data_IF_296277434323
#
_entry.id   IF_296277434323
#
_cell.length_a   1.000
_cell.length_b   1.000
_cell.length_c   1.000
_cell.angle_alpha   90.00
_cell.angle_beta   90.00
_cell.angle_gamma   90.00
#
_symmetry.space_group_name_H-M   'P 1'
#
loop_
_entity.id
_entity.type
_entity.pdbx_description
1 polymer ?
#
# COMPACT_ATOMS: atom_id res chain seq x y z
N UNK A 1 6.11 -12.15 6.25
CA UNK A 1 5.24 -11.26 5.90
C UNK A 1 5.50 -11.05 4.40
N UNK A 2 4.30 -10.90 3.63
CA UNK A 2 4.25 -9.87 2.42
C UNK A 2 2.96 -8.76 2.61
N UNK A 3 3.16 -8.04 2.95
CA UNK A 3 1.86 -6.71 3.64
C UNK A 3 2.41 -5.28 2.71
N UNK A 4 1.28 -4.28 2.89
CA UNK A 4 1.58 -3.21 3.04
C UNK A 4 2.03 -2.25 3.89
N UNK A 5 2.38 -1.28 4.24
CA UNK A 5 3.21 -0.11 5.02
C UNK A 5 1.73 0.07 6.54
N UNK A 6 0.52 0.05 6.26
CA UNK A 6 -0.40 -0.69 7.21
C UNK A 6 -0.08 -1.55 8.34
N UNK A 7 0.84 -2.61 8.17
CA UNK A 7 0.85 -3.26 8.84
C UNK A 7 1.74 -3.06 10.28
N UNK A 8 2.63 -2.10 9.87
CA UNK A 8 3.66 -1.93 10.70
C UNK A 8 3.28 -1.24 12.18
N UNK A 9 2.35 -0.62 12.06
CA UNK A 9 1.40 -0.31 13.61
C UNK A 9 1.23 -1.63 14.41
N UNK A 10 0.84 -2.55 14.29
CA UNK A 10 0.36 -3.77 14.18
C UNK A 10 1.21 -4.60 15.07
N UNK A 11 2.62 -4.95 14.13
CA UNK A 11 4.10 -5.30 14.24
C UNK A 11 4.33 -4.56 15.29
N UNK A 12 4.85 -3.11 15.60
CA UNK A 12 4.87 -2.75 16.69
C UNK A 12 4.67 -2.44 18.13
N UNK A 13 3.00 -2.99 17.95
CA UNK A 13 2.41 -2.97 19.17
C UNK A 13 2.55 -4.14 19.85
N UNK A 14 3.40 -5.06 19.17
CA UNK A 14 4.08 -6.63 19.68
C UNK A 14 5.56 -6.00 20.36
N UNK A 15 5.39 -5.60 21.53
CA UNK A 15 6.57 -4.95 22.54
C UNK A 15 7.84 -6.42 22.51
N UNK A 16 7.09 -7.69 22.91
CA UNK A 16 8.01 -8.52 23.08
C UNK A 16 8.53 -9.58 21.56
N UNK A 17 8.20 -8.49 20.90
CA UNK A 17 9.11 -8.95 19.20
C UNK A 17 10.04 -7.85 18.95
N UNK A 18 10.23 -6.97 19.71
CA UNK A 18 11.19 -5.62 19.43
C UNK A 18 12.43 -6.29 19.01
N UNK A 19 13.16 -5.88 18.48
CA UNK A 19 14.59 -6.49 17.09
C UNK A 19 14.56 -7.98 16.32
N UNK A 20 13.25 -8.32 16.48
CA UNK A 20 13.31 -9.40 15.89
C UNK A 20 12.60 -9.63 14.35
N UNK A 21 12.01 -8.20 14.07
CA UNK A 21 11.77 -7.86 12.73
C UNK A 21 12.94 -7.16 12.00
N UNK A 22 13.09 -7.60 10.53
CA UNK A 22 13.45 -6.55 9.48
C UNK A 22 12.57 -5.96 8.56
N UNK A 23 12.96 -5.44 7.71
CA UNK A 23 12.30 -5.24 6.68
C UNK A 23 13.28 -5.17 5.10
N UNK A 24 12.47 -5.34 4.23
CA UNK A 24 13.01 -5.65 2.60
C UNK A 24 11.95 -5.73 1.80
N UNK A 25 12.25 -5.29 0.74
CA UNK A 25 11.46 -4.77 -0.80
C UNK A 25 10.96 -5.97 -1.00
N UNK A 26 9.87 -6.08 -1.77
CA UNK A 26 8.91 -7.24 -2.57
C UNK A 26 10.02 -7.81 -3.32
N UNK A 27 9.82 -9.81 -3.61
CA UNK A 27 10.52 -10.07 -4.62
C UNK A 27 10.33 -9.55 -6.19
N UNK A 28 11.18 -9.89 -6.80
CA UNK A 28 10.78 -9.29 -8.27
C UNK A 28 10.74 -11.00 -8.96
N UNK A 29 9.71 -10.54 -9.83
CA UNK A 29 9.37 -12.04 -10.96
C UNK A 29 10.83 -11.97 -11.77
N UNK A 30 11.19 -13.04 -11.48
CA UNK A 30 12.47 -12.71 -12.97
C UNK A 30 12.57 -13.02 -13.96
N UNK A 31 11.12 -14.06 -14.39
CA UNK A 31 11.08 -14.22 -15.87
C UNK A 31 10.07 -13.14 -16.27
N UNK A 32 9.28 -12.70 -15.49
CA UNK A 32 8.77 -11.66 -16.03
C UNK A 32 9.30 -10.33 -16.77
N UNK A 33 9.05 -10.11 -18.24
CA UNK A 33 9.30 -8.69 -18.45
C UNK A 33 8.33 -7.72 -17.90
N UNK A 34 9.14 -6.48 -17.60
CA UNK A 34 8.79 -5.26 -16.69
C UNK A 34 8.20 -5.58 -15.50
N UNK A 35 8.50 -6.80 -14.91
CA UNK A 35 8.52 -6.40 -13.62
C UNK A 35 9.56 -5.92 -12.51
N UNK A 36 8.71 -5.40 -11.72
CA UNK A 36 9.63 -4.29 -10.57
C UNK A 36 9.32 -5.19 -9.13
N UNK A 37 10.07 -5.27 -8.00
CA UNK A 37 9.52 -4.70 -6.74
C UNK A 37 9.08 -3.81 -5.69
N UNK A 38 8.65 -3.07 -6.85
CA UNK A 38 7.90 -2.06 -5.58
C UNK A 38 6.38 -2.23 -6.31
N UNK A 39 5.51 -1.84 -5.29
CA UNK A 39 3.99 -1.93 -5.69
C UNK A 39 3.50 -1.22 -4.85
N UNK A 40 2.47 -0.57 -5.29
CA UNK A 40 0.92 -0.03 -4.12
C UNK A 40 0.15 -0.72 -4.28
N UNK A 41 -1.02 -1.09 -3.04
CA UNK A 41 -1.98 -1.59 -2.78
C UNK A 41 -2.40 -0.88 -2.01
N UNK A 42 -4.00 0.22 -2.32
CA UNK A 42 -4.67 0.56 -1.58
C UNK A 42 -3.99 1.78 -1.60
N UNK A 43 -4.17 2.84 -0.50
CA UNK A 43 -4.31 4.28 -0.23
C UNK A 43 -5.50 4.87 0.16
N UNK A 44 -5.52 5.87 0.59
CA UNK A 44 -6.59 6.35 1.36
C UNK A 44 -6.60 7.96 0.76
N UNK A 45 -7.79 8.54 0.73
CA UNK A 45 -7.56 9.80 0.02
C UNK A 45 -8.72 10.73 0.88
N UNK A 46 -8.83 12.47 0.86
CA UNK A 46 -10.04 12.82 1.13
C UNK A 46 -10.63 13.36 -0.13
N UNK A 47 -12.47 13.44 0.19
CA UNK A 47 -13.01 13.97 -1.28
C UNK A 47 -14.24 15.04 0.04
N UNK A 48 -14.15 16.33 -0.65
CA UNK A 48 -15.19 17.29 -0.18
C UNK A 48 -16.28 16.75 -1.09
N UNK A 49 -17.23 16.69 -0.16
CA UNK A 49 -18.94 15.97 -0.52
C UNK A 49 -19.95 16.78 -0.80
N UNK A 50 -19.54 18.08 -0.44
CA UNK A 50 -20.52 19.27 -0.57
C UNK A 50 -19.78 20.80 -0.78
N UNK A 51 -20.46 21.39 -0.93
CA UNK A 51 -19.85 22.76 -0.84
C UNK A 51 -19.74 23.94 0.00
N UNK A 52 -21.43 23.80 0.80
CA UNK A 52 -21.54 24.79 1.85
C UNK A 52 -20.49 25.51 2.56
N UNK A 53 -19.13 24.76 2.83
CA UNK A 53 -18.30 25.84 3.44
C UNK A 53 -17.13 25.29 3.28
N UNK A 54 -16.82 25.10 1.72
CA UNK A 54 -15.69 25.33 0.42
C UNK A 54 -14.07 25.19 0.95
N UNK A 55 -14.31 26.68 1.53
CA UNK A 55 -12.95 27.37 2.23
C UNK A 55 -12.42 26.72 3.29
N UNK A 56 -13.43 26.47 4.37
CA UNK A 56 -12.67 26.22 5.37
C UNK A 56 -12.28 24.58 4.83
N UNK A 57 -13.40 24.16 4.11
CA UNK A 57 -12.72 22.39 3.70
C UNK A 57 -11.15 22.20 3.26
N UNK A 58 -11.28 23.30 2.15
CA UNK A 58 -10.06 23.40 1.62
C UNK A 58 -8.58 23.93 2.29
N UNK A 59 -9.12 24.99 3.57
CA UNK A 59 -7.94 25.13 4.71
C UNK A 59 -8.01 23.97 5.66
N UNK A 60 -9.26 23.02 6.08
CA UNK A 60 -8.43 22.15 6.05
C UNK A 60 -7.94 21.17 5.86
N UNK A 61 -7.60 20.64 4.27
CA UNK A 61 -6.84 20.26 3.24
C UNK A 61 -5.86 20.69 3.17
N UNK A 62 -5.37 21.63 4.37
CA UNK A 62 -3.77 22.57 3.54
C UNK A 62 -3.04 21.80 4.35
N UNK A 63 -3.12 21.31 5.75
CA UNK A 63 -2.90 20.37 6.84
C UNK A 63 -2.01 19.13 6.01
N UNK A 64 -2.37 18.79 5.04
CA UNK A 64 -2.29 17.44 4.41
C UNK A 64 -0.86 18.32 3.56
N UNK A 65 -0.64 19.69 3.90
CA UNK A 65 0.80 19.44 2.52
C UNK A 65 1.65 20.34 3.90
N UNK A 66 1.79 20.10 5.25
CA UNK A 66 2.44 20.07 5.93
C UNK A 66 3.57 19.17 6.63
N UNK A 67 4.99 19.39 6.58
CA UNK A 67 5.99 18.35 7.02
C UNK A 67 5.43 18.34 8.74
N UNK A 68 5.91 19.17 9.25
CA UNK A 68 5.62 19.09 10.65
C UNK A 68 4.20 18.03 10.91
N UNK A 69 2.93 18.23 10.32
CA UNK A 69 1.83 17.72 10.45
C UNK A 69 2.33 16.00 10.61
N UNK A 70 3.07 15.19 9.29
CA UNK A 70 3.00 14.73 9.19
C UNK A 70 4.01 13.37 9.71
N UNK A 71 4.96 14.18 10.34
CA UNK A 71 6.15 13.90 11.25
C UNK A 71 5.18 13.88 12.88
N UNK A 72 4.48 14.60 13.32
CA UNK A 72 3.69 14.47 14.59
C UNK A 72 2.91 13.18 14.44
N UNK A 73 2.06 12.96 13.64
CA UNK A 73 1.23 11.72 13.22
C UNK A 73 2.00 10.57 13.00
N UNK A 74 2.90 10.83 12.17
CA UNK A 74 3.56 8.88 12.12
C UNK A 74 3.58 7.82 13.30
N UNK A 75 4.52 8.49 14.54
CA UNK A 75 4.62 7.31 15.26
C UNK A 75 3.25 6.75 16.00
N UNK A 76 2.92 7.38 15.93
CA UNK A 76 1.16 7.22 16.21
C UNK A 76 0.00 6.60 15.48
N UNK A 77 0.45 6.50 14.31
CA UNK A 77 -0.14 5.47 13.18
C UNK A 77 0.13 4.93 11.99
N UNK A 78 1.94 4.75 11.83
CA UNK A 78 2.60 4.26 10.88
C UNK A 78 2.03 4.82 10.14
N UNK A 79 1.23 5.86 9.58
CA UNK A 79 0.75 5.74 8.14
C UNK A 79 2.24 6.75 7.37
N UNK A 80 1.87 6.81 6.21
CA UNK A 80 3.15 7.19 5.35
C UNK A 80 2.46 8.23 4.69
N UNK A 81 3.14 9.14 4.61
CA UNK A 81 2.63 10.25 3.92
C UNK A 81 2.53 10.35 2.12
N UNK A 82 1.66 10.49 1.26
CA UNK A 82 1.85 10.78 0.23
C UNK A 82 2.28 11.87 -0.44
N UNK A 83 2.67 12.85 0.47
CA UNK A 83 3.26 14.51 0.39
C UNK A 83 4.97 14.12 0.52
N UNK A 84 5.70 14.06 -0.25
CA UNK A 84 7.16 13.99 -0.90
C UNK A 84 8.02 14.80 0.26
N UNK A 85 7.49 15.82 0.81
CA UNK A 85 8.27 16.60 1.56
C UNK A 85 8.35 15.89 2.70
N UNK A 86 7.53 15.22 3.32
CA UNK A 86 6.74 14.81 4.67
C UNK A 86 8.38 13.73 4.62
N UNK A 87 9.02 13.32 4.50
CA UNK A 87 10.90 12.57 4.33
C UNK A 87 11.75 13.23 4.95
N UNK A 88 11.08 14.77 4.85
CA UNK A 88 12.43 15.28 5.61
C UNK A 88 12.10 15.80 7.13
N UNK A 89 10.84 14.91 8.08
CA UNK A 89 10.79 15.03 9.36
C UNK A 89 11.42 13.98 9.88
N UNK A 90 11.75 14.49 11.06
CA UNK A 90 13.03 14.08 12.19
C UNK A 90 11.87 12.78 12.32
N UNK A 91 10.48 12.21 12.70
CA UNK A 91 10.88 11.11 12.81
C UNK A 91 10.18 10.06 11.65
N UNK A 92 10.54 10.42 10.30
CA UNK A 92 10.49 9.15 9.13
C UNK A 92 11.94 9.35 9.28
N UNK A 93 13.22 10.32 8.87
CA UNK A 93 14.20 9.86 9.02
C UNK A 93 15.40 9.28 10.79
N UNK A 94 14.30 9.08 11.49
CA UNK A 94 15.03 8.51 12.58
C UNK A 94 15.10 6.80 12.30
N UNK A 95 16.48 6.09 13.50
CA UNK A 95 16.06 4.73 12.80
C UNK A 95 15.01 3.93 14.03
N UNK A 96 14.08 3.00 14.08
CA UNK A 96 13.44 2.20 14.52
C UNK A 96 14.15 1.54 15.48
N UNK A 97 13.98 1.82 16.88
CA UNK A 97 14.11 0.55 18.11
C UNK A 97 13.44 -0.99 17.74
N UNK A 98 12.92 -0.52 16.86
CA UNK A 98 11.49 -1.92 16.59
C UNK A 98 12.44 -2.62 15.86
N UNK A 99 13.12 -2.00 14.73
CA UNK A 99 13.66 -2.65 13.30
C UNK A 99 15.32 -2.72 13.69
N UNK A 100 15.56 -2.87 14.99
CA UNK A 100 17.23 -2.85 15.21
C UNK A 100 17.92 -1.38 14.83
N UNK A 101 17.16 -0.33 14.90
CA UNK A 101 17.81 0.73 14.45
C UNK A 101 17.67 1.30 13.10
N UNK A 102 16.63 0.22 11.54
CA UNK A 102 16.59 0.64 10.15
C UNK A 102 15.97 2.23 10.38
N UNK A 103 16.36 2.83 9.43
CA UNK A 103 14.76 4.29 9.20
C UNK A 103 13.77 3.42 8.47
N UNK A 104 13.18 2.39 8.54
CA UNK A 104 11.73 2.06 8.07
C UNK A 104 11.23 2.83 7.18
N UNK A 105 10.82 4.01 7.95
CA UNK A 105 10.24 4.71 7.20
C UNK A 105 10.32 5.73 5.80
N UNK A 106 11.58 6.03 6.27
CA UNK A 106 12.39 6.86 5.06
C UNK A 106 12.17 5.46 4.23
N UNK A 107 12.90 4.13 4.42
CA UNK A 107 13.00 3.28 2.86
C UNK A 107 11.50 2.81 2.50
N UNK A 108 10.23 3.45 3.05
CA UNK A 108 8.98 2.75 2.97
C UNK A 108 8.86 4.10 1.38
N UNK A 109 9.31 5.74 2.01
CA UNK A 109 9.16 6.62 1.43
C UNK A 109 9.90 6.36 0.08
N UNK A 110 10.83 5.65 -0.03
CA UNK A 110 11.77 5.45 -1.21
C UNK A 110 11.64 4.59 -1.96
N UNK A 111 11.07 3.08 -1.56
CA UNK A 111 9.94 2.45 -2.30
C UNK A 111 8.81 3.12 -3.46
N UNK A 112 8.11 4.05 -2.26
CA UNK A 112 6.95 4.56 -2.73
C UNK A 112 6.95 5.17 -3.97
N UNK A 113 8.15 6.34 -4.16
CA UNK A 113 9.00 7.07 -4.94
C UNK A 113 9.32 6.35 -6.35
N UNK A 114 9.41 4.38 -6.37
CA UNK A 114 9.97 4.14 -7.20
C UNK A 114 8.56 2.92 -7.71
N UNK A 115 7.85 3.07 -7.11
CA UNK A 115 6.50 2.53 -7.68
C UNK A 115 6.11 3.08 -8.71
N UNK A 116 5.57 2.11 -9.98
CA UNK A 116 5.08 2.88 -11.28
C UNK A 116 3.92 3.11 -10.96
N UNK A 117 3.27 3.76 -11.75
CA UNK A 117 1.78 4.89 -12.17
C UNK A 117 0.77 3.12 -12.59
N UNK A 118 -0.23 3.65 -12.03
CA UNK A 118 -0.95 1.97 -12.84
C UNK A 118 -2.41 3.11 -13.08
N UNK A 119 -3.19 2.56 -13.52
CA UNK A 119 -4.77 2.90 -14.15
C UNK A 119 -5.40 2.17 -13.91
N UNK A 120 -6.28 2.30 -12.51
CA UNK A 120 -7.44 1.18 -12.34
C UNK A 120 -8.48 1.70 -13.29
N UNK A 121 -9.28 0.98 -13.37
CA UNK A 121 -10.86 0.86 -14.11
C UNK A 121 -11.72 0.97 -12.86
N UNK A 122 -13.05 1.21 -13.01
CA UNK A 122 -14.06 0.88 -12.78
C UNK A 122 -14.07 -0.61 -11.93
N UNK A 123 -14.19 -2.09 -13.31
CA UNK A 123 -13.65 -2.82 -12.22
C UNK A 123 -12.49 -3.50 -11.83
N UNK A 124 -11.73 -3.01 -11.53
CA UNK A 124 -10.28 -3.11 -10.81
C UNK A 124 -10.77 -4.22 -9.29
N UNK A 125 -11.22 -3.61 -8.85
CA UNK A 125 -11.83 -4.93 -7.26
C UNK A 125 -12.70 -6.56 -7.80
N UNK A 126 -13.74 -6.31 -8.85
CA UNK A 126 -13.79 -7.15 -9.48
C UNK A 126 -12.79 -8.35 -10.14
N UNK A 127 -12.20 -7.50 -10.64
CA UNK A 127 -10.82 -8.47 -11.32
C UNK A 127 -9.97 -8.93 -9.89
N UNK A 128 -9.62 -8.32 -9.32
CA UNK A 128 -8.67 -8.64 -7.81
C UNK A 128 -9.21 -10.09 -7.39
N UNK A 129 -10.78 -9.59 -7.31
CA UNK A 129 -11.30 -10.81 -6.66
C UNK A 129 -11.19 -11.92 -7.40
N UNK A 130 -12.28 -12.25 -8.59
CA UNK A 130 -11.87 -13.30 -9.11
C UNK A 130 -10.46 -13.21 -9.96
N UNK A 131 -9.65 -13.18 -9.79
CA UNK A 131 -8.30 -13.48 -9.91
C UNK A 131 -7.68 -14.03 -8.51
N UNK A 132 -8.01 -13.62 -7.01
CA UNK A 132 -8.02 -13.80 -5.74
C UNK A 132 -8.35 -15.53 -5.18
N UNK A 133 -9.40 -15.45 -5.95
CA UNK A 133 -10.11 -16.97 -6.29
C UNK A 133 -9.73 -18.12 -7.31
N UNK A 134 -9.50 -17.49 -8.07
CA UNK A 134 -8.22 -18.39 -8.78
C UNK A 134 -7.21 -18.78 -8.63
N UNK A 135 -6.22 -17.84 -8.09
CA UNK A 135 -5.10 -18.48 -7.39
C UNK A 135 -5.09 -19.25 -6.13
N UNK A 136 -6.58 -18.73 -5.09
CA UNK A 136 -6.71 -19.51 -4.26
C UNK A 136 -7.02 -21.41 -4.64
N UNK A 137 -7.94 -21.94 -5.75
CA UNK A 137 -8.32 -22.69 -6.31
C UNK A 137 -7.37 -23.32 -7.14
N UNK A 138 -6.06 -22.89 -7.24
CA UNK A 138 -4.88 -23.08 -8.06
C UNK A 138 -3.90 -23.81 -7.38
N UNK A 139 -3.63 -22.51 -5.87
CA UNK A 139 -3.01 -23.66 -5.09
C UNK A 139 -3.48 -24.21 -3.93
N UNK A 140 -4.28 -24.27 -3.26
CA UNK A 140 -5.30 -25.13 -2.33
C UNK A 140 -5.58 -25.80 -3.06
N UNK A 141 -6.42 -26.16 -4.06
CA UNK A 141 -6.91 -27.28 -4.44
C UNK A 141 -6.61 -28.07 -5.73
N UNK A 142 -5.68 -27.79 -6.11
CA UNK A 142 -4.70 -27.82 -7.23
C UNK A 142 -5.50 -28.03 -8.71
N UNK A 143 -6.14 -26.81 -8.26
CA UNK A 143 -7.06 -26.43 -9.86
C UNK A 143 -5.82 -26.38 -11.14
N UNK A 144 -6.53 -26.57 -12.27
CA UNK A 144 -5.79 -26.05 -13.62
C UNK A 144 -5.78 -24.43 -13.66
N UNK A 145 -4.67 -24.23 -13.92
CA UNK A 145 -4.00 -23.19 -14.39
C UNK A 145 -4.60 -21.83 -15.11
N UNK A 146 -5.14 -22.79 -16.68
CA UNK A 146 -5.54 -22.42 -17.62
C UNK A 146 -7.45 -22.08 -17.34
N UNK A 147 -7.68 -23.17 -16.77
CA UNK A 147 -9.03 -23.13 -16.73
C UNK A 147 -9.15 -22.15 -15.31
N UNK A 148 -8.79 -22.20 -14.54
CA UNK A 148 -9.01 -20.81 -12.98
C UNK A 148 -8.86 -19.75 -13.80
N UNK A 149 -8.20 -19.38 -14.40
CA UNK A 149 -7.61 -17.78 -15.57
C UNK A 149 -8.97 -17.82 -16.05
N UNK A 150 -8.96 -18.64 -17.22
CA UNK A 150 -10.05 -18.65 -18.08
C UNK A 150 -11.56 -18.25 -17.20
N UNK A 151 -11.74 -18.70 -15.94
CA UNK A 151 -13.13 -18.47 -15.02
C UNK A 151 -12.98 -16.99 -14.75
N UNK A 152 -11.87 -16.76 -14.18
CA UNK A 152 -12.03 -15.18 -13.81
C UNK A 152 -11.97 -14.35 -14.70
N UNK A 153 -11.65 -14.42 -16.04
CA UNK A 153 -11.95 -13.16 -16.89
C UNK A 153 -13.29 -13.91 -17.22
N UNK A 154 -14.05 -14.61 -17.73
CA UNK A 154 -15.18 -14.70 -17.94
C UNK A 154 -16.13 -14.18 -16.97
N UNK A 155 -15.62 -14.37 -15.27
CA UNK A 155 -16.54 -13.27 -14.02
C UNK A 155 -16.44 -11.58 -14.62
N UNK A 156 -15.28 -11.79 -14.73
CA UNK A 156 -15.02 -9.67 -14.71
C UNK A 156 -15.68 -9.92 -16.27
N UNK A 157 -15.61 -10.83 -17.32
CA UNK A 157 -16.55 -10.14 -18.36
C UNK A 157 -17.90 -10.15 -18.30
N UNK A 158 -18.89 -10.70 -17.70
CA UNK A 158 -19.90 -10.83 -17.64
C UNK A 158 -20.72 -9.54 -16.60
N UNK A 159 -19.30 -9.27 -15.59
CA UNK A 159 -19.79 -8.17 -14.40
C UNK A 159 -19.80 -7.22 -15.32
N UNK A 160 -18.89 -6.34 -16.50
CA UNK A 160 -18.28 -5.53 -17.59
C UNK A 160 -19.53 -6.01 -18.22
N UNK A 161 -20.42 -6.59 -18.24
CA UNK A 161 -21.87 -6.88 -19.20
C UNK A 161 -21.61 -7.12 -20.93
N UNK A 162 -20.41 -8.18 -20.98
CA UNK A 162 -19.91 -9.03 -22.20
C UNK A 162 -20.54 -10.16 -22.18
#
# INVERSE_FOLDING_TARGET
>A
TIQGCWILSTIMSLDTQKGLWAMTNLPKLVKAEGATNYSSNGGSSWAIINDKDLDLALDFMQMYRNVDFYNEILPATSAIATYTPAKEGSNYTAGSEFFNGEPIFAEIVEFGAQTPSNITGPYYYDAREALGTAITNIILQGGDVDTELATAEDTVNFTMGF
#
